data_IF_281470986455
#
_entry.id   IF_281470986455
#
_cell.length_a   1.000
_cell.length_b   1.000
_cell.length_c   1.000
_cell.angle_alpha   90.00
_cell.angle_beta   90.00
_cell.angle_gamma   90.00
#
_symmetry.space_group_name_H-M   'P 1'
#
loop_
_entity.id
_entity.type
_entity.pdbx_description
1 polymer ?
#
# COMPACT_ATOMS: atom_id res chain seq x y z
N UNK A 1 -18.47 13.67 1.82
CA UNK A 1 -18.09 13.27 0.59
C UNK A 1 -16.79 12.68 0.82
N UNK A 2 -15.84 13.36 1.39
CA UNK A 2 -14.55 12.85 1.88
C UNK A 2 -13.96 11.42 2.54
N UNK A 3 -15.11 11.57 3.46
CA UNK A 3 -15.22 10.24 4.51
C UNK A 3 -15.24 8.68 3.99
N UNK A 4 -15.84 8.96 2.57
CA UNK A 4 -15.86 7.65 1.96
C UNK A 4 -14.76 7.31 1.52
N UNK A 5 -14.24 8.02 0.71
CA UNK A 5 -12.76 7.82 -0.18
C UNK A 5 -11.73 7.33 1.48
N UNK A 6 -11.36 8.76 2.23
CA UNK A 6 -10.45 7.74 3.64
C UNK A 6 -10.96 6.85 4.13
N UNK A 7 -12.30 6.19 4.48
CA UNK A 7 -12.56 5.33 4.65
C UNK A 7 -12.27 3.68 3.99
N UNK A 8 -12.20 3.56 2.38
CA UNK A 8 -11.98 2.81 1.46
C UNK A 8 -10.04 2.96 1.37
N UNK A 9 -9.50 3.93 1.68
CA UNK A 9 -8.50 4.17 1.99
C UNK A 9 -7.61 3.60 2.84
N UNK A 10 -8.13 4.10 3.97
CA UNK A 10 -7.42 3.26 5.10
C UNK A 10 -7.79 1.53 5.51
N UNK A 11 -8.93 1.27 4.89
CA UNK A 11 -8.98 -0.07 4.88
C UNK A 11 -8.27 -0.94 4.14
N UNK A 12 -8.34 -0.56 2.80
CA UNK A 12 -6.82 -0.56 1.82
C UNK A 12 -5.35 -0.75 2.50
N UNK A 13 -5.03 0.23 3.47
CA UNK A 13 -3.88 0.22 4.00
C UNK A 13 -3.58 -0.99 4.83
N UNK A 14 -4.44 -1.10 5.72
CA UNK A 14 -4.59 -2.36 6.78
C UNK A 14 -4.28 -3.35 6.09
N UNK A 15 -4.96 -3.82 4.82
CA UNK A 15 -4.94 -4.70 3.70
C UNK A 15 -3.33 -5.45 3.23
N UNK A 16 -2.68 -3.73 3.09
CA UNK A 16 -1.36 -4.28 2.59
C UNK A 16 -0.65 -4.26 3.73
N UNK A 17 -0.60 -3.76 4.92
CA UNK A 17 0.20 -4.02 5.95
C UNK A 17 0.18 -5.67 6.48
N UNK A 18 -0.78 -6.08 6.08
CA UNK A 18 -0.95 -7.44 6.47
C UNK A 18 -0.30 -8.81 5.02
N UNK A 19 -0.65 -8.29 4.83
CA UNK A 19 0.66 -8.62 3.32
C UNK A 19 1.49 -8.93 3.17
N UNK A 20 2.11 -7.54 4.14
CA UNK A 20 3.20 -7.58 3.65
C UNK A 20 3.98 -8.03 5.35
N UNK A 21 3.44 -7.88 6.42
CA UNK A 21 4.05 -8.76 7.47
C UNK A 21 3.76 -10.66 7.04
N UNK A 22 2.48 -11.30 6.19
CA UNK A 22 3.28 -12.35 5.73
C UNK A 22 4.31 -12.69 4.69
N UNK A 23 4.16 -11.78 3.86
CA UNK A 23 4.93 -11.74 2.94
C UNK A 23 6.61 -12.37 3.11
N UNK A 24 6.54 -11.22 4.85
CA UNK A 24 8.16 -10.95 5.40
C UNK A 24 8.45 -12.15 6.27
N UNK A 25 7.17 -12.52 6.32
CA UNK A 25 7.24 -14.29 7.46
C UNK A 25 8.22 -15.14 6.72
N UNK A 26 6.98 -15.84 5.17
CA UNK A 26 7.28 -16.87 4.28
C UNK A 26 9.42 -16.21 3.81
N UNK A 27 9.27 -15.07 3.79
CA UNK A 27 11.07 -14.68 3.44
C UNK A 27 11.61 -15.49 4.24
N UNK A 28 11.19 -14.93 5.76
CA UNK A 28 12.37 -15.24 6.91
C UNK A 28 12.39 -17.06 7.16
N UNK A 29 10.87 -17.68 6.82
CA UNK A 29 10.85 -18.75 6.92
C UNK A 29 11.44 -20.23 6.26
N UNK A 30 12.27 -19.11 4.85
CA UNK A 30 12.58 -19.70 3.79
C UNK A 30 13.92 -20.53 4.28
N UNK A 31 14.60 -20.72 5.33
CA UNK A 31 15.61 -21.26 5.65
C UNK A 31 16.49 -22.05 5.34
N UNK A 32 17.03 -21.29 3.83
CA UNK A 32 18.46 -21.47 3.09
C UNK A 32 17.48 -22.59 1.31
N UNK A 33 16.09 -22.48 1.94
CA UNK A 33 15.87 -23.35 -0.20
C UNK A 33 15.35 -21.84 -0.93
N UNK A 34 16.22 -21.83 -2.00
CA UNK A 34 16.61 -21.03 -2.88
C UNK A 34 15.13 -20.71 -3.54
N UNK A 35 14.68 -21.56 -3.99
CA UNK A 35 13.02 -21.37 -4.40
C UNK A 35 12.34 -20.50 -3.55
N UNK A 36 11.92 -20.82 -2.59
CA UNK A 36 11.21 -20.37 -1.28
C UNK A 36 11.80 -19.10 -0.95
N UNK A 37 12.57 -18.64 -1.01
CA UNK A 37 13.10 -17.46 -0.98
C UNK A 37 12.99 -16.20 -1.85
N UNK A 38 13.16 -16.71 -3.35
CA UNK A 38 12.69 -16.16 -4.83
C UNK A 38 11.48 -16.08 -4.51
N UNK A 39 10.75 -17.15 -4.61
CA UNK A 39 8.93 -16.96 -4.12
C UNK A 39 8.66 -15.52 -3.11
N UNK A 40 9.28 -16.00 -1.99
CA UNK A 40 8.90 -15.02 -1.15
C UNK A 40 9.98 -13.19 -1.40
N UNK A 41 10.62 -13.08 -2.09
CA UNK A 41 11.01 -12.30 -2.37
C UNK A 41 9.93 -11.59 -3.45
N UNK A 42 9.90 -12.12 -4.55
CA UNK A 42 9.12 -11.72 -5.49
C UNK A 42 7.76 -11.31 -4.98
N UNK A 43 6.91 -11.79 -3.70
CA UNK A 43 6.04 -11.14 -3.05
C UNK A 43 5.61 -10.37 -2.55
N UNK A 44 7.43 -9.97 -1.67
CA UNK A 44 8.01 -8.85 -1.13
C UNK A 44 8.01 -7.87 -1.89
N UNK A 45 8.62 -7.91 -3.43
CA UNK A 45 8.45 -6.97 -4.09
C UNK A 45 7.06 -6.27 -4.96
N UNK A 46 6.00 -7.21 -4.96
CA UNK A 46 4.76 -6.73 -4.85
C UNK A 46 3.77 -6.30 -4.36
N UNK A 47 4.36 -6.68 -3.41
CA UNK A 47 3.79 -5.69 -1.55
C UNK A 47 4.24 -4.60 -1.42
N UNK A 48 5.50 -4.11 -1.90
CA UNK A 48 6.44 -2.99 -2.11
C UNK A 48 5.52 -1.99 -3.24
N UNK A 49 5.51 -2.52 -4.52
CA UNK A 49 4.79 -2.13 -5.91
C UNK A 49 3.42 -1.84 -5.38
N UNK A 50 2.83 -1.99 -4.26
CA UNK A 50 1.59 -2.24 -4.29
C UNK A 50 1.43 -0.98 -2.92
N UNK A 51 2.73 -0.86 -2.16
CA UNK A 51 2.57 0.02 -0.95
C UNK A 51 2.45 1.64 -1.95
N UNK A 52 3.64 1.49 -3.04
CA UNK A 52 3.93 2.68 -3.39
C UNK A 52 3.04 3.51 -4.29
N UNK A 53 1.89 2.21 -4.92
CA UNK A 53 0.77 2.88 -5.34
C UNK A 53 -0.35 3.29 -4.61
N UNK A 54 -0.28 2.93 -3.57
CA UNK A 54 -1.47 3.06 -2.31
C UNK A 54 -0.88 4.87 -1.80
N UNK A 55 0.56 4.95 -1.75
CA UNK A 55 1.45 6.03 -1.32
C UNK A 55 0.93 7.20 -1.80
N UNK A 56 1.67 7.31 -3.74
CA UNK A 56 0.62 7.51 -4.82
C UNK A 56 -0.92 8.15 -4.81
N UNK A 57 -1.49 7.59 -4.14
CA UNK A 57 -3.12 7.70 -4.44
C UNK A 57 -3.43 8.58 -3.64
N UNK A 58 -2.97 8.54 -2.45
CA UNK A 58 -2.78 9.62 -0.94
C UNK A 58 -2.56 10.75 -1.23
N UNK A 59 -1.28 11.35 -2.23
CA UNK A 59 -0.78 12.03 -2.63
C UNK A 59 -1.49 12.99 -3.65
N UNK A 60 -2.08 12.13 -4.71
CA UNK A 60 -3.59 12.36 -5.62
C UNK A 60 -4.23 12.98 -5.05
N UNK A 61 -4.70 12.32 -4.34
CA UNK A 61 -6.18 12.43 -3.63
C UNK A 61 -6.11 13.57 -2.77
N UNK A 62 -5.03 13.76 -1.96
CA UNK A 62 -4.53 14.90 -1.17
C UNK A 62 -4.49 16.36 -2.01
N UNK A 63 -3.85 16.20 -2.98
CA UNK A 63 -3.58 17.14 -4.04
C UNK A 63 -4.63 17.21 -4.70
N UNK A 64 -5.92 16.57 -5.04
CA UNK A 64 -7.26 17.03 -5.52
C UNK A 64 -8.09 17.57 -5.14
N UNK A 65 -8.02 17.49 -3.62
CA UNK A 65 -8.67 17.74 -2.36
C UNK A 65 -8.23 19.32 -1.81
N UNK A 66 -6.79 19.56 -2.32
CA UNK A 66 -6.42 20.95 -1.92
C UNK A 66 -6.82 21.77 -2.87
N UNK A 67 -6.80 21.13 -4.60
CA UNK A 67 -6.95 22.24 -5.21
C UNK A 67 -8.75 22.31 -5.50
N UNK A 68 -9.52 21.45 -5.18
CA UNK A 68 -10.91 21.73 -5.11
C UNK A 68 -11.23 22.63 -3.59
N UNK A 69 -10.76 22.18 -3.10
CA UNK A 69 -10.65 23.27 -1.51
C UNK A 69 -10.43 24.68 -1.40
N UNK A 70 -9.03 24.97 -2.12
CA UNK A 70 -8.57 25.70 -2.18
C UNK A 70 -9.45 27.22 -3.50
N UNK A 71 -10.37 26.34 -4.48
CA UNK A 71 -11.09 26.92 -5.25
C UNK A 71 -12.56 27.89 -4.90
N UNK A 72 -12.77 26.95 -3.77
CA UNK A 72 -13.76 27.17 -2.85
C UNK A 72 -14.05 27.90 -1.85
N UNK A 73 -12.64 28.33 -1.41
CA UNK A 73 -12.14 29.36 -0.27
C UNK A 73 -11.40 30.99 -0.85
N UNK A 74 -12.15 31.24 -2.04
CA UNK A 74 -11.91 32.89 -2.43
C UNK A 74 -13.27 33.13 -2.64
#
# INVERSE_FOLDING_TARGET
MGTIIQAFLGLLGIIFLVMIIIGGFNWMTAAGNDDKAAKAKATLNRGVIGLIIILAAYIISAFVFRALGGIIGA
#
